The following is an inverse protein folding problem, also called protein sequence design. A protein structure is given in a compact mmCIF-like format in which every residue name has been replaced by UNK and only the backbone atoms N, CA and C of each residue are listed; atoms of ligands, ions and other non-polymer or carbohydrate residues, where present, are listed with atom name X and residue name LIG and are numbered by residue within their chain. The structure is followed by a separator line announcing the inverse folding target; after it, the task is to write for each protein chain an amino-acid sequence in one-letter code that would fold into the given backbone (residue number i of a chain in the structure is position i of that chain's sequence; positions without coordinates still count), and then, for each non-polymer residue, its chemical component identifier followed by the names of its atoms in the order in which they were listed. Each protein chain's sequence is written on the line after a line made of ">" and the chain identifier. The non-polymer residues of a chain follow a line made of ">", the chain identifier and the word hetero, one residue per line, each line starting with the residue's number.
data_IF_161056772046
#
_entry.id   IF_161056772046
#
_cell.length_a   1.000
_cell.length_b   1.000
_cell.length_c   1.000
_cell.angle_alpha   90.00
_cell.angle_beta   90.00
_cell.angle_gamma   90.00
#
_symmetry.space_group_name_H-M   'P 1'
#
loop_
_entity.id
_entity.type
_entity.pdbx_description
1 polymer ?
#
# COMPACT_ATOMS: atom_id res chain seq x y z
N UNK A 1 4.85 -19.16 -11.18
CA UNK A 1 4.30 -19.25 -9.88
C UNK A 1 3.31 -18.45 -9.67
N UNK A 2 3.24 -17.17 -9.91
CA UNK A 2 2.16 -16.40 -9.48
C UNK A 2 0.89 -17.28 -10.18
N UNK A 3 0.56 -17.72 -11.43
CA UNK A 3 -0.65 -18.03 -12.00
C UNK A 3 -1.47 -18.49 -11.02
N UNK A 4 -0.91 -19.83 -10.09
CA UNK A 4 -1.65 -20.68 -9.38
C UNK A 4 -2.05 -19.94 -8.07
N UNK A 5 -1.45 -19.07 -7.83
CA UNK A 5 -1.89 -17.93 -6.57
C UNK A 5 -3.89 -17.61 -6.92
N UNK A 6 -3.38 -16.69 -7.80
CA UNK A 6 -4.68 -16.44 -8.45
C UNK A 6 -5.85 -17.25 -8.49
N UNK A 7 -5.52 -18.39 -9.12
CA UNK A 7 -6.68 -19.35 -9.42
C UNK A 7 -7.10 -19.90 -8.36
N UNK A 8 -6.37 -19.67 -7.32
CA UNK A 8 -6.95 -20.42 -5.36
C UNK A 8 -7.38 -19.11 -5.05
N UNK A 9 -7.21 -18.28 -4.94
CA UNK A 9 -7.94 -17.04 -4.59
C UNK A 9 -9.43 -17.04 -5.29
N UNK A 10 -9.30 -16.95 -6.86
CA UNK A 10 -10.76 -16.87 -7.01
C UNK A 10 -11.54 -18.13 -6.38
N UNK A 11 -10.99 -19.33 -6.91
CA UNK A 11 -11.51 -20.53 -6.30
C UNK A 11 -12.70 -20.29 -4.72
N UNK A 12 -11.60 -19.93 -3.88
CA UNK A 12 -12.13 -19.29 -2.59
C UNK A 12 -13.04 -18.29 -2.32
N UNK A 13 -13.23 -17.30 -3.45
CA UNK A 13 -14.44 -16.19 -3.66
C UNK A 13 -15.78 -16.79 -4.07
N UNK A 14 -15.64 -18.16 -4.64
CA UNK A 14 -16.66 -18.74 -5.26
C UNK A 14 -17.36 -19.95 -4.66
N UNK A 15 -16.15 -20.29 -3.69
CA UNK A 15 -16.57 -21.50 -2.67
C UNK A 15 -16.14 -21.18 -1.90
N UNK A 16 -17.06 -20.01 -0.60
CA UNK A 16 -17.21 -19.48 0.72
C UNK A 16 -16.86 -20.61 2.14
N UNK A 17 -17.48 -21.57 1.51
CA UNK A 17 -17.36 -22.69 2.61
C UNK A 17 -16.67 -23.88 2.41
N UNK A 18 -15.27 -23.97 1.42
CA UNK A 18 -14.43 -24.70 0.86
C UNK A 18 -12.97 -24.29 2.11
N UNK A 19 -13.15 -24.37 3.31
CA UNK A 19 -12.13 -24.07 4.73
C UNK A 19 -10.88 -24.62 4.02
N UNK A 20 -11.05 -26.26 3.47
CA UNK A 20 -9.64 -26.76 3.47
C UNK A 20 -8.92 -25.82 2.44
N UNK A 21 -9.58 -25.44 1.32
CA UNK A 21 -9.03 -24.77 0.01
C UNK A 21 -8.37 -23.09 0.76
N UNK A 22 -9.66 -22.55 1.14
CA UNK A 22 -8.96 -21.34 2.11
C UNK A 22 -8.10 -21.52 3.03
N UNK A 23 -7.80 -22.35 3.34
CA UNK A 23 -6.11 -23.05 4.19
C UNK A 23 -5.39 -22.98 3.55
N UNK A 24 -5.49 -23.90 2.06
CA UNK A 24 -4.36 -23.67 1.49
C UNK A 24 -3.93 -22.78 1.22
N UNK A 25 -4.96 -21.42 0.70
CA UNK A 25 -4.74 -20.16 0.62
C UNK A 25 -4.06 -19.16 0.98
N UNK A 26 -4.46 -19.22 2.39
CA UNK A 26 -3.94 -18.74 3.72
C UNK A 26 -2.71 -18.73 4.03
N UNK A 27 -1.79 -20.13 4.25
CA UNK A 27 -0.52 -20.50 3.68
C UNK A 27 -0.02 -20.07 2.78
N UNK A 28 -0.23 -20.52 1.88
CA UNK A 28 0.30 -20.00 0.45
C UNK A 28 1.16 -18.07 0.86
N UNK A 29 -0.48 -17.28 1.20
CA UNK A 29 -0.19 -16.31 1.11
C UNK A 29 1.05 -15.86 2.41
N UNK A 30 0.96 -16.61 3.48
CA UNK A 30 1.68 -16.33 4.32
C UNK A 30 3.36 -16.93 4.15
N UNK A 31 3.46 -17.92 2.93
CA UNK A 31 4.94 -17.81 2.66
C UNK A 31 5.46 -16.97 1.46
N UNK A 32 4.42 -16.23 1.17
CA UNK A 32 4.54 -15.07 0.07
C UNK A 32 5.12 -13.66 1.03
N UNK A 33 4.47 -14.19 1.91
CA UNK A 33 4.81 -12.63 3.21
C UNK A 33 4.02 -11.43 2.63
N UNK A 34 2.63 -11.92 2.08
CA UNK A 34 1.30 -11.22 2.29
C UNK A 34 0.61 -11.60 3.27
N UNK A 35 1.02 -11.10 4.63
CA UNK A 35 0.60 -11.02 5.90
C UNK A 35 -0.67 -10.33 6.39
N UNK A 36 -1.16 -9.62 5.39
CA UNK A 36 -2.49 -8.63 5.68
C UNK A 36 -3.46 -9.43 4.94
N UNK A 37 -3.58 -10.42 3.69
CA UNK A 37 -4.29 -11.05 3.06
C UNK A 37 -4.60 -12.38 4.06
N UNK A 38 -3.22 -12.87 4.22
CA UNK A 38 -3.31 -13.69 5.28
C UNK A 38 -4.24 -14.06 6.49
N UNK A 39 -3.98 -12.78 6.89
CA UNK A 39 -4.82 -12.47 7.87
C UNK A 39 -6.21 -12.67 7.82
N UNK A 40 -6.57 -12.34 7.07
CA UNK A 40 -8.23 -11.50 6.44
C UNK A 40 -8.78 -13.45 6.30
N UNK A 41 -7.78 -14.49 5.56
CA UNK A 41 -8.23 -15.62 5.35
C UNK A 41 -8.52 -16.18 6.61
N UNK A 42 -7.49 -16.30 7.51
CA UNK A 42 -7.24 -16.90 8.61
C UNK A 42 -8.13 -16.55 10.03
N UNK A 43 -8.34 -15.29 9.71
CA UNK A 43 -10.04 -14.61 10.70
C UNK A 43 -10.88 -15.42 10.26
N UNK A 44 -11.53 -15.89 9.14
CA UNK A 44 -12.66 -16.02 8.33
C UNK A 44 -12.45 -18.02 8.86
N UNK A 45 -10.99 -18.57 8.76
CA UNK A 45 -11.09 -20.20 9.01
C UNK A 45 -11.22 -19.73 11.20
N UNK A 46 -10.60 -18.79 11.63
CA UNK A 46 -10.69 -18.72 12.75
C UNK A 46 -12.65 -18.85 13.74
N UNK A 47 -13.25 -18.38 12.63
CA UNK A 47 -14.69 -17.91 12.83
C UNK A 47 -15.88 -19.34 12.55
N UNK A 48 -15.50 -19.64 11.03
CA UNK A 48 -16.46 -20.26 10.89
C UNK A 48 -15.51 -21.61 10.67
N UNK A 49 -14.66 -22.38 10.79
CA UNK A 49 -14.62 -23.67 10.76
C UNK A 49 -13.82 -23.76 12.21
N UNK A 50 -14.00 -25.30 12.61
CA UNK A 50 -13.56 -25.75 13.75
C UNK A 50 -11.86 -25.39 13.65
N UNK A 51 -11.72 -24.81 14.89
CA UNK A 51 -11.01 -24.47 15.50
C UNK A 51 -9.65 -25.56 15.20
N UNK A 52 -8.86 -25.13 14.45
CA UNK A 52 -7.21 -26.24 14.25
C UNK A 52 -6.05 -25.52 14.80
N UNK A 53 -5.14 -26.07 16.19
CA UNK A 53 -3.80 -25.65 16.81
C UNK A 53 -3.12 -25.48 15.21
N UNK A 54 -3.02 -25.46 14.36
CA UNK A 54 -2.26 -25.02 13.30
C UNK A 54 -2.71 -24.07 12.59
N UNK A 55 -3.70 -23.49 12.74
CA UNK A 55 -4.73 -22.08 12.01
C UNK A 55 -4.18 -21.20 12.88
N UNK A 56 -4.51 -21.47 14.22
CA UNK A 56 -4.28 -20.49 15.37
C UNK A 56 -2.57 -20.08 15.49
N UNK A 57 -2.04 -21.17 14.78
CA UNK A 57 -0.27 -21.09 15.08
C UNK A 57 -0.03 -19.84 13.76
N UNK A 58 -0.55 -20.23 12.80
CA UNK A 58 -0.47 -18.88 11.32
C UNK A 58 -0.89 -17.91 11.96
N UNK A 59 -2.36 -17.56 12.72
CA UNK A 59 -3.07 -16.61 12.98
C UNK A 59 -2.05 -15.57 13.71
N UNK A 60 -1.87 -16.35 14.94
CA UNK A 60 -0.74 -15.91 15.56
C UNK A 60 0.47 -15.12 15.14
N UNK A 61 1.31 -16.60 13.95
CA UNK A 61 2.47 -16.19 14.03
C UNK A 61 1.92 -14.99 12.37
N UNK A 62 0.93 -14.72 11.94
CA UNK A 62 0.92 -13.54 11.02
C UNK A 62 0.56 -12.23 11.40
N UNK A 63 -0.08 -11.93 12.59
CA UNK A 63 -0.04 -11.21 13.73
C UNK A 63 1.56 -10.68 14.31
N UNK A 64 2.47 -11.27 14.54
CA UNK A 64 3.51 -11.07 15.10
C UNK A 64 4.31 -10.29 13.91
N UNK A 65 4.33 -11.04 12.48
CA UNK A 65 4.88 -10.56 11.19
C UNK A 65 4.49 -9.00 10.67
N UNK A 66 3.30 -8.85 11.13
CA UNK A 66 2.87 -7.36 10.86
C UNK A 66 2.93 -6.47 12.28
N UNK A 67 3.34 -6.92 13.32
CA UNK A 67 4.29 -6.19 14.13
C UNK A 67 2.76 -6.17 15.58
N UNK A 68 1.95 -6.68 15.41
CA UNK A 68 0.44 -6.35 16.26
C UNK A 68 0.60 -7.87 17.38
N UNK A 69 1.67 -7.04 18.58
CA UNK A 69 2.04 -8.06 19.54
C UNK A 69 0.46 -8.48 20.38
N UNK A 70 0.01 -7.34 21.00
CA UNK A 70 -0.93 -7.95 21.98
C UNK A 70 -2.09 -8.55 20.94
N UNK A 71 -2.47 -8.59 19.62
CA UNK A 71 -3.36 -9.31 19.21
C UNK A 71 -2.85 -10.89 19.06
N UNK A 72 -1.12 -10.85 19.06
CA UNK A 72 -0.71 -12.28 18.99
C UNK A 72 -1.07 -12.91 20.28
N UNK A 73 -0.40 -12.19 21.20
CA UNK A 73 -0.65 -11.94 22.55
C UNK A 73 -2.65 -13.24 23.15
N UNK A 74 -2.99 -12.11 22.77
CA UNK A 74 -3.90 -12.79 22.94
C UNK A 74 -5.06 -13.92 22.37
N UNK A 75 -4.70 -14.21 21.15
CA UNK A 75 -4.91 -15.37 20.04
C UNK A 75 -4.30 -16.46 21.01
N UNK A 76 -2.40 -16.26 21.19
CA UNK A 76 -1.74 -17.93 22.05
C UNK A 76 -2.41 -17.45 23.55
N UNK A 77 -2.55 -16.67 24.29
CA UNK A 77 -3.28 -17.39 25.75
C UNK A 77 -4.65 -17.94 25.28
N UNK A 78 -5.45 -17.55 24.40
CA UNK A 78 -7.09 -18.38 24.88
C UNK A 78 -6.64 -19.80 23.87
N UNK A 79 -5.73 -19.64 23.08
CA UNK A 79 -5.16 -21.09 22.51
C UNK A 79 -4.58 -21.59 23.56
N UNK A 80 -3.87 -21.77 24.85
CA UNK A 80 -3.05 -22.37 25.64
C UNK A 80 -3.98 -22.94 26.40
N UNK A 81 -5.25 -22.25 26.75
CA UNK A 81 -6.41 -22.25 27.86
C UNK A 81 -7.36 -23.54 26.83
N UNK A 82 -7.42 -23.61 25.84
CA UNK A 82 -7.88 -24.75 24.76
C UNK A 82 -7.07 -25.79 24.72
N UNK A 83 -5.69 -25.69 24.45
CA UNK A 83 -4.92 -26.88 24.45
C UNK A 83 -3.63 -26.52 25.45
N UNK A 84 -3.98 -26.85 26.51
CA UNK A 84 -2.58 -26.65 27.51
C UNK A 84 -1.39 -27.82 27.05
N UNK A 85 -1.56 -28.74 26.64
CA UNK A 85 -0.56 -29.55 26.33
C UNK A 85 0.17 -29.18 25.31
N UNK A 86 -0.03 -28.10 24.29
CA UNK A 86 0.53 -27.70 23.13
C UNK A 86 1.69 -26.61 23.39
N UNK A 87 2.57 -27.31 23.51
CA UNK A 87 4.08 -26.65 23.87
C UNK A 87 4.59 -25.44 22.71
N UNK A 88 4.16 -25.87 21.24
CA UNK A 88 4.77 -24.73 20.56
C UNK A 88 3.78 -23.91 20.13
N UNK A 89 2.31 -23.67 20.88
CA UNK A 89 1.77 -22.31 21.01
C UNK A 89 2.38 -21.73 22.44
N UNK A 90 3.10 -22.25 23.43
CA UNK A 90 3.62 -21.79 24.83
C UNK A 90 4.80 -20.88 23.83
N UNK A 91 5.69 -21.96 23.22
CA UNK A 91 6.55 -21.38 21.97
C UNK A 91 6.29 -20.03 21.51
N UNK A 92 5.60 -20.19 20.95
CA UNK A 92 5.39 -18.88 20.45
C UNK A 92 4.72 -17.89 21.02
N UNK A 93 3.91 -18.21 22.10
CA UNK A 93 3.88 -16.99 22.92
C UNK A 93 4.80 -16.35 23.95
N UNK A 94 6.15 -16.99 24.46
CA UNK A 94 7.21 -16.80 24.71
C UNK A 94 8.03 -15.83 23.65
N UNK A 95 7.98 -16.22 22.50
CA UNK A 95 8.84 -15.21 21.37
C UNK A 95 8.08 -14.07 21.15
N UNK A 96 6.84 -13.86 20.89
CA UNK A 96 6.02 -13.05 21.15
C UNK A 96 6.44 -11.87 22.33
N UNK A 97 6.50 -12.47 23.54
CA UNK A 97 6.65 -12.15 24.47
C UNK A 97 8.00 -11.25 24.60
N UNK A 98 9.05 -11.67 23.99
CA UNK A 98 10.07 -11.32 24.11
C UNK A 98 10.40 -9.87 23.05
N UNK A 99 9.59 -10.18 22.02
CA UNK A 99 10.08 -9.34 21.43
C UNK A 99 9.21 -7.76 21.50
N UNK A 100 7.69 -8.02 22.55
CA UNK A 100 7.16 -7.11 23.22
C UNK A 100 7.61 -6.85 24.24
N UNK A 101 9.02 -7.22 24.69
CA UNK A 101 9.90 -6.65 25.59
C UNK A 101 9.26 -6.97 27.47
N UNK A 102 8.05 -8.00 26.93
CA UNK A 102 7.35 -8.41 28.67
C UNK A 102 8.31 -9.55 29.01
N UNK A 103 9.57 -9.59 29.59
CA UNK A 103 10.37 -10.31 30.02
C UNK A 103 10.11 -11.08 31.32
N UNK A 104 9.60 -11.05 32.08
CA UNK A 104 9.01 -11.51 33.45
C UNK A 104 8.11 -12.80 33.01
N UNK A 105 7.36 -12.09 31.62
CA UNK A 105 6.19 -13.17 31.16
C UNK A 105 6.63 -13.99 30.88
N UNK A 106 7.74 -13.75 29.67
CA UNK A 106 8.72 -14.88 28.71
C UNK A 106 9.48 -15.77 29.15
N UNK A 107 10.13 -15.63 30.73
CA UNK A 107 10.58 -16.21 31.59
C UNK A 107 9.71 -17.01 32.05
N UNK A 108 8.18 -16.63 32.60
CA UNK A 108 7.39 -17.74 33.21
C UNK A 108 6.79 -18.95 32.29
N UNK A 109 6.29 -18.48 30.78
CA UNK A 109 5.97 -19.45 29.77
C UNK A 109 7.28 -20.19 29.81
N UNK A 110 8.38 -19.53 29.47
CA UNK A 110 9.74 -20.71 29.08
C UNK A 110 10.10 -21.98 30.63
N UNK A 111 9.71 -21.11 31.61
CA UNK A 111 9.67 -21.76 32.84
C UNK A 111 8.79 -23.20 32.66
N UNK A 112 7.30 -22.59 32.49
CA UNK A 112 6.84 -23.42 31.95
C UNK A 112 6.47 -24.88 30.97
N UNK A 113 7.16 -24.13 29.84
CA UNK A 113 7.30 -24.90 28.88
C UNK A 113 8.47 -26.10 29.05
N UNK A 114 9.66 -26.15 30.15
CA UNK A 114 10.66 -26.66 30.70
C UNK A 114 9.93 -27.92 31.53
N UNK A 115 8.36 -27.49 32.70
CA UNK A 115 7.70 -27.99 33.16
C UNK A 115 7.44 -29.28 32.17
N UNK A 116 6.47 -28.72 31.30
CA UNK A 116 5.77 -30.17 30.69
C UNK A 116 7.14 -30.70 29.38
N UNK A 117 8.22 -30.25 28.94
CA UNK A 117 8.98 -31.19 28.04
C UNK A 117 10.46 -30.56 28.76
N UNK A 118 11.08 -31.36 30.07
CA UNK A 118 12.19 -31.14 30.70
C UNK A 118 13.54 -31.10 29.61
N UNK A 119 13.64 -31.80 28.95
CA UNK A 119 14.93 -31.29 27.94
C UNK A 119 14.57 -30.79 26.87
N UNK A 120 13.47 -29.61 26.86
CA UNK A 120 13.01 -28.67 25.88
C UNK A 120 14.31 -27.94 25.01
N UNK A 121 14.56 -28.05 23.96
CA UNK A 121 16.07 -27.59 23.10
C UNK A 121 16.34 -26.29 23.65
N UNK A 122 15.27 -25.00 23.57
CA UNK A 122 15.37 -23.94 23.59
C UNK A 122 15.20 -23.14 24.98
N UNK A 123 14.41 -23.55 25.96
CA UNK A 123 14.05 -22.96 27.03
C UNK A 123 15.63 -22.98 28.24
N UNK A 124 15.82 -23.75 28.04
CA UNK A 124 17.36 -23.17 29.39
C UNK A 124 17.86 -21.94 28.81
N UNK A 125 18.16 -22.25 27.37
CA UNK A 125 18.73 -20.87 26.66
C UNK A 125 18.36 -19.48 26.60
N UNK A 126 17.04 -19.68 26.65
CA UNK A 126 16.01 -18.57 26.82
C UNK A 126 16.12 -17.82 27.96
N UNK A 127 15.88 -18.66 28.78
CA UNK A 127 15.61 -18.39 30.47
C UNK A 127 16.99 -17.81 30.68
N UNK A 128 17.82 -18.36 30.35
CA UNK A 128 19.28 -17.93 30.30
C UNK A 128 19.66 -16.69 30.00
N UNK A 129 19.47 -16.22 28.76
CA UNK A 129 19.68 -14.96 27.97
C UNK A 129 18.59 -14.10 28.60
N UNK A 130 17.05 -14.55 28.58
CA UNK A 130 16.42 -13.37 29.33
C UNK A 130 16.60 -13.22 30.56
N UNK A 131 17.58 -13.71 31.58
CA UNK A 131 18.45 -13.56 32.80
C UNK A 131 19.54 -12.60 33.08
N UNK A 132 19.98 -12.47 31.57
CA UNK A 132 21.40 -11.88 32.25
C UNK A 132 21.34 -10.47 30.95
N UNK A 133 19.90 -10.14 30.71
CA UNK A 133 20.28 -8.58 29.67
C UNK A 133 20.92 -7.68 30.58
N UNK A 134 21.29 -7.90 31.24
CA UNK A 134 22.34 -7.08 32.35
C UNK A 134 23.27 -6.35 31.60
N UNK A 135 23.85 -7.13 30.79
CA UNK A 135 25.01 -7.16 30.48
C UNK A 135 25.49 -6.91 28.67
N UNK A 136 24.38 -7.23 27.96
CA UNK A 136 24.65 -7.28 26.44
C UNK A 136 24.65 -5.99 26.27
N UNK A 137 26.14 -5.36 25.10
CA UNK A 137 25.51 -4.31 24.10
C UNK A 137 24.77 -4.48 23.17
N UNK A 138 23.99 -3.51 22.91
CA UNK A 138 23.09 -3.09 21.81
C UNK A 138 23.93 -3.98 20.52
N UNK A 139 22.95 -4.59 19.93
CA UNK A 139 23.32 -5.11 18.06
C UNK A 139 22.87 -3.55 17.38
N UNK A 140 23.99 -2.73 17.03
CA UNK A 140 24.01 -1.62 16.19
C UNK A 140 23.29 -2.48 14.76
N UNK A 141 22.49 -1.67 14.12
CA UNK A 141 22.26 -1.80 12.52
C UNK A 141 21.12 -2.61 11.64
N UNK A 142 19.64 -2.34 11.98
CA UNK A 142 19.36 -1.96 11.33
C UNK A 142 17.97 -0.91 11.08
N UNK A 143 17.61 0.08 9.56
CA UNK A 143 17.46 1.04 9.95
C UNK A 143 15.67 0.69 10.16
N UNK A 144 14.90 0.71 10.74
CA UNK A 144 13.73 0.32 10.93
C UNK A 144 13.06 1.64 10.74
N UNK A 145 12.40 1.79 9.26
CA UNK A 145 11.60 2.88 8.95
C UNK A 145 10.64 3.43 9.80
N UNK A 146 11.13 4.79 9.91
CA UNK A 146 9.91 5.78 10.79
C UNK A 146 8.46 5.56 10.46
N UNK A 147 7.73 5.00 10.58
CA UNK A 147 6.23 5.00 10.33
C UNK A 147 4.78 4.62 11.83
N UNK A 148 5.60 4.22 12.69
CA UNK A 148 5.10 4.03 13.69
C UNK A 148 4.63 4.37 15.29
N UNK A 149 4.25 6.14 14.71
CA UNK A 149 3.92 7.04 15.94
C UNK A 149 3.07 7.34 15.97
N UNK A 150 1.89 6.85 15.81
CA UNK A 150 0.18 7.44 15.82
C UNK A 150 -0.50 6.29 16.71
N UNK A 151 0.11 5.84 17.65
CA UNK A 151 -0.96 4.48 18.46
C UNK A 151 -0.42 4.68 19.71
N UNK A 152 -0.01 5.25 20.44
CA UNK A 152 -0.05 6.10 21.84
C UNK A 152 -1.23 6.71 22.46
N UNK A 153 -2.52 6.17 22.13
CA UNK A 153 -3.47 6.96 23.35
C UNK A 153 -4.70 5.56 23.36
N UNK A 154 -4.61 5.31 24.21
CA UNK A 154 -5.38 4.03 24.97
C UNK A 154 -6.91 4.41 25.61
N UNK A 155 -7.52 4.83 25.03
CA UNK A 155 -9.08 4.58 25.35
C UNK A 155 -9.56 3.36 25.28
N UNK A 156 -9.58 2.70 26.29
CA UNK A 156 -10.97 1.61 26.13
C UNK A 156 -12.30 1.46 27.09
N UNK A 157 -13.34 0.76 26.16
CA UNK A 157 -14.46 1.16 26.93
C UNK A 157 -15.54 0.20 27.26
N UNK A 158 -15.94 -0.61 28.23
CA UNK A 158 -16.38 -1.43 28.48
C UNK A 158 -17.98 -1.74 27.73
N UNK A 159 -17.99 -3.11 27.28
CA UNK A 159 -19.11 -3.48 26.46
C UNK A 159 -20.39 -3.37 27.87
N UNK A 160 -21.63 -2.96 27.10
CA UNK A 160 -22.80 -2.51 27.76
C UNK A 160 -23.33 -4.04 27.93
N UNK A 161 -23.30 -5.02 27.05
CA UNK A 161 -23.63 -6.36 27.57
C UNK A 161 -22.96 -7.41 28.22
N UNK A 162 -21.87 -7.18 28.14
CA UNK A 162 -21.43 -8.62 28.82
C UNK A 162 -19.90 -8.08 30.16
N UNK A 163 -19.66 -6.82 29.95
CA UNK A 163 -18.91 -5.71 31.04
C UNK A 163 -17.03 -5.82 30.08
N UNK A 164 -17.24 -6.67 29.54
CA UNK A 164 -15.98 -6.69 29.25
C UNK A 164 -15.75 -5.64 28.65
N UNK A 165 -13.89 -5.63 28.63
CA UNK A 165 -13.00 -4.19 28.75
C UNK A 165 -13.00 -4.49 26.81
N UNK A 166 -13.02 -3.33 26.31
CA UNK A 166 -12.87 -3.28 24.68
C UNK A 166 -11.51 -2.12 24.22
N UNK A 167 -11.13 -2.19 23.18
CA UNK A 167 -10.43 -1.51 22.55
C UNK A 167 -11.57 -0.38 21.87
N UNK A 168 -11.13 0.64 22.03
CA UNK A 168 -12.37 2.23 21.66
C UNK A 168 -12.44 1.98 19.82
N UNK A 169 -11.51 1.58 19.36
CA UNK A 169 -11.67 0.66 17.59
C UNK A 169 -12.16 -0.37 16.86
N UNK A 170 -12.71 -1.01 18.41
CA UNK A 170 -13.96 -1.88 17.81
C UNK A 170 -15.12 -1.31 17.78
N UNK A 171 -15.70 -2.19 16.68
CA UNK A 171 -17.17 -1.50 16.68
C UNK A 171 -17.98 -2.79 17.43
N UNK A 172 -17.33 -4.25 17.75
CA UNK A 172 -18.16 -4.80 18.03
C UNK A 172 -17.34 -5.66 19.46
N UNK A 173 -17.97 -6.45 20.74
CA UNK A 173 -17.34 -6.95 21.79
C UNK A 173 -16.28 -7.75 21.10
N UNK A 174 -15.35 -7.88 21.59
CA UNK A 174 -14.25 -9.19 21.47
C UNK A 174 -14.71 -10.57 22.19
N UNK A 175 -15.90 -10.37 23.22
CA UNK A 175 -16.36 -11.29 24.13
C UNK A 175 -17.61 -11.86 23.39
N UNK A 176 -18.49 -10.84 23.35
CA UNK A 176 -19.50 -11.30 22.63
C UNK A 176 -20.30 -10.72 21.60
N UNK A 177 -19.54 -9.95 20.73
CA UNK A 177 -19.94 -9.93 19.35
C UNK A 177 -21.05 -8.80 19.29
N UNK A 178 -21.29 -7.95 20.63
CA UNK A 178 -22.23 -7.19 20.91
C UNK A 178 -21.78 -5.98 20.34
N UNK A 179 -22.61 -4.77 19.63
CA UNK A 179 -22.29 -3.73 19.44
C UNK A 179 -21.97 -2.63 20.27
N UNK A 180 -20.54 -2.02 20.07
CA UNK A 180 -20.13 -1.05 21.28
C UNK A 180 -20.36 0.78 20.82
N UNK A 181 -20.96 0.47 19.68
CA UNK A 181 -21.61 1.70 18.79
C UNK A 181 -22.68 2.77 20.02
N UNK A 182 -23.29 1.67 20.45
CA UNK A 182 -24.79 2.40 21.25
C UNK A 182 -24.45 2.65 22.17
N UNK A 183 -23.29 2.05 23.21
CA UNK A 183 -23.49 2.33 24.42
C UNK A 183 -22.63 3.88 24.79
N UNK A 184 -22.10 4.33 23.54
CA UNK A 184 -21.71 5.95 23.65
C UNK A 184 -22.81 7.26 23.57
N UNK A 185 -23.55 6.87 24.62
CA UNK A 185 -24.59 8.05 24.30
C UNK A 185 -25.85 7.74 25.10
N UNK A 186 -26.35 8.02 26.48
CA UNK A 186 -27.10 8.65 27.04
C UNK A 186 -26.60 9.90 28.52
N UNK A 187 -25.98 10.45 27.91
CA UNK A 187 -25.83 12.25 28.60
C UNK A 187 -25.86 13.46 27.92
N UNK A 188 -27.36 13.50 27.74
CA UNK A 188 -27.74 15.44 27.23
C UNK A 188 -27.02 15.76 26.18
N UNK A 189 -27.43 15.56 24.98
CA UNK A 189 -27.35 16.17 23.36
C UNK A 189 -28.50 16.20 22.86
N UNK A 190 -29.70 15.77 23.31
CA UNK A 190 -31.30 15.75 22.74
C UNK A 190 -31.77 16.91 22.52
N UNK A 191 -31.37 17.52 21.20
CA UNK A 191 -31.96 18.84 20.83
C UNK A 191 -31.67 18.87 18.95
N UNK A 192 -30.69 18.54 18.47
CA UNK A 192 -30.83 18.89 16.50
C UNK A 192 -30.59 17.36 16.02
N UNK A 193 -30.87 16.40 16.63
CA UNK A 193 -30.50 14.97 15.48
C UNK A 193 -31.89 14.27 14.53
N UNK A 194 -33.11 14.88 15.20
CA UNK A 194 -34.37 14.77 13.92
C UNK A 194 -33.96 15.32 12.64
N UNK A 195 -33.29 16.33 12.55
CA UNK A 195 -32.62 16.93 11.25
C UNK A 195 -31.83 16.14 10.54
N UNK A 196 -30.78 15.20 10.88
CA UNK A 196 -29.82 14.65 10.50
C UNK A 196 -30.01 12.98 9.92
N UNK A 197 -31.22 12.81 10.17
CA UNK A 197 -31.95 11.22 9.87
C UNK A 197 -32.15 11.20 7.88
N UNK A 198 -32.20 12.39 7.29
CA UNK A 198 -32.37 12.57 6.09
C UNK A 198 -30.70 12.68 5.41
N UNK A 199 -29.90 12.75 6.38
CA UNK A 199 -28.44 12.40 5.68
C UNK A 199 -27.95 11.32 5.50
N UNK A 200 -28.72 10.34 6.26
CA UNK A 200 -28.48 8.55 6.05
C UNK A 200 -27.83 8.27 4.42
N UNK A 201 -28.23 9.13 3.47
CA UNK A 201 -27.28 8.87 1.99
C UNK A 201 -26.83 9.65 1.96
N UNK A 202 -25.93 10.46 2.26
CA UNK A 202 -24.41 10.92 1.91
C UNK A 202 -23.23 10.19 1.64
N UNK A 203 -23.05 9.91 0.79
CA UNK A 203 -21.61 8.95 0.99
C UNK A 203 -20.73 9.75 1.51
N UNK A 204 -20.04 9.09 3.09
CA UNK A 204 -19.00 9.95 3.30
C UNK A 204 -18.09 10.43 2.65
N UNK A 205 -18.14 12.20 2.39
CA UNK A 205 -17.51 12.75 1.55
C UNK A 205 -15.63 11.73 1.82
N UNK A 206 -15.54 11.68 0.31
CA UNK A 206 -13.88 10.93 0.45
C UNK A 206 -12.94 12.16 0.69
N UNK A 207 -12.69 11.91 2.02
CA UNK A 207 -11.94 12.64 2.22
C UNK A 207 -10.50 12.79 1.48
N UNK A 208 -10.50 13.19 0.34
CA UNK A 208 -8.93 13.22 -0.44
C UNK A 208 -7.62 12.87 0.18
N UNK A 209 -7.65 11.52 0.68
CA UNK A 209 -6.57 11.32 1.49
C UNK A 209 -5.43 12.07 0.66
N UNK A 210 -4.10 12.55 0.70
CA UNK A 210 -3.07 13.15 0.12
C UNK A 210 -2.58 11.81 -1.05
N UNK A 211 -2.93 10.89 -0.85
CA UNK A 211 -3.16 9.79 -2.15
C UNK A 211 -4.06 9.85 -3.36
N UNK A 212 -5.17 10.63 -3.30
CA UNK A 212 -6.00 10.82 -4.07
C UNK A 212 -5.71 12.35 -4.75
N UNK A 213 -5.03 13.09 -4.09
CA UNK A 213 -5.24 14.53 -4.72
C UNK A 213 -3.85 14.61 -5.56
N UNK A 214 -2.81 13.71 -6.16
CA UNK A 214 -1.87 14.01 -7.04
C UNK A 214 -2.65 13.49 -8.53
N UNK A 215 -3.23 12.09 -8.45
CA UNK A 215 -4.00 11.92 -10.08
C UNK A 215 -5.08 13.06 -10.33
N UNK A 216 -5.41 13.09 -9.42
CA UNK A 216 -6.91 14.53 -9.77
C UNK A 216 -6.46 15.75 -10.36
N UNK A 217 -5.11 16.22 -9.76
CA UNK A 217 -4.58 17.33 -10.18
C UNK A 217 -3.58 16.79 -11.65
N UNK A 218 -2.36 16.18 -11.34
CA UNK A 218 -2.26 15.70 -12.57
C UNK A 218 -2.76 15.76 -13.79
N UNK A 219 -4.24 14.66 -14.03
CA UNK A 219 -4.71 14.64 -15.11
C UNK A 219 -5.55 15.96 -15.51
N UNK A 220 -5.81 16.70 -14.44
CA UNK A 220 -6.45 18.03 -14.82
C UNK A 220 -5.25 18.95 -15.72
N UNK A 221 -4.02 19.07 -15.24
CA UNK A 221 -2.72 19.73 -15.57
C UNK A 221 -2.38 19.42 -16.93
N UNK A 222 -2.50 17.50 -17.19
CA UNK A 222 -2.66 16.95 -18.37
C UNK A 222 -3.11 17.81 -19.42
N UNK A 223 -4.77 17.78 -18.93
CA UNK A 223 -5.90 17.93 -19.88
C UNK A 223 -5.23 19.49 -20.25
N UNK A 224 -5.17 20.26 -19.65
CA UNK A 224 -3.96 22.29 -19.98
C UNK A 224 -3.58 21.99 -20.33
N UNK A 225 -2.23 21.22 -20.70
CA UNK A 225 -1.24 20.90 -21.52
C UNK A 225 -1.72 20.17 -23.17
N UNK A 226 -2.54 19.47 -23.04
CA UNK A 226 -2.69 18.89 -24.26
C UNK A 226 -4.18 19.79 -25.27
N UNK A 227 -4.74 20.14 -24.32
CA UNK A 227 -5.10 21.58 -24.99
C UNK A 227 -4.56 22.53 -25.25
N UNK A 228 -3.47 22.95 -24.88
CA UNK A 228 -2.56 24.20 -25.13
C UNK A 228 -1.83 23.61 -26.50
N UNK A 229 -1.54 22.50 -26.57
CA UNK A 229 -0.52 21.64 -27.77
C UNK A 229 -1.66 21.92 -29.16
N UNK A 230 -3.03 21.58 -28.25
CA UNK A 230 -3.78 21.14 -29.43
C UNK A 230 -3.90 22.63 -30.70
N UNK A 231 -4.51 23.59 -29.52
CA UNK A 231 -4.25 25.15 -30.01
C UNK A 231 -3.62 25.66 -30.93
N UNK A 232 -1.90 25.40 -30.44
CA UNK A 232 -0.76 25.44 -31.41
C UNK A 232 -0.95 24.95 -32.61
N UNK A 233 -0.93 23.96 -31.97
CA UNK A 233 -1.14 22.59 -33.17
C UNK A 233 -2.10 23.07 -34.28
N UNK A 234 -3.05 23.35 -34.40
CA UNK A 234 -4.21 24.74 -35.01
C UNK A 234 -3.35 25.67 -35.48
N UNK A 235 -3.06 26.44 -34.67
CA UNK A 235 -2.29 27.74 -35.19
C UNK A 235 -1.31 27.14 -36.64
N UNK A 236 -0.34 26.54 -36.68
CA UNK A 236 0.45 25.75 -37.24
C UNK A 236 -0.34 25.00 -38.24
N UNK A 237 -1.20 24.13 -38.13
CA UNK A 237 -1.91 23.84 -39.59
C UNK A 237 -2.81 24.93 -40.95
N UNK A 238 -3.04 25.88 -39.98
CA UNK A 238 -3.95 27.15 -40.63
C UNK A 238 -2.78 27.90 -41.83
N UNK A 239 -1.54 27.76 -40.91
CA UNK A 239 -0.77 28.68 -41.15
C UNK A 239 0.09 27.49 -42.55
N UNK A 240 0.34 25.99 -42.49
CA UNK A 240 0.47 25.26 -43.30
C UNK A 240 -0.57 25.42 -44.57
N UNK A 241 -1.57 25.23 -44.31
CA UNK A 241 -2.64 25.46 -45.67
C UNK A 241 -2.70 27.17 -46.38
N UNK A 242 -2.17 28.16 -45.46
CA UNK A 242 -1.61 29.34 -46.00
C UNK A 242 -0.91 29.44 -46.93
N UNK A 243 0.64 28.61 -46.71
CA UNK A 243 1.55 28.53 -47.12
C UNK A 243 1.36 26.97 -48.39
N UNK A 244 0.54 26.54 -48.34
CA UNK A 244 0.11 25.40 -49.14
C UNK A 244 -0.34 26.30 -50.67
N UNK A 245 -1.32 27.16 -50.18
CA UNK A 245 -2.07 27.90 -51.04
C UNK A 245 -1.39 29.21 -51.70
N UNK A 246 -0.22 29.45 -51.51
CA UNK A 246 0.65 29.91 -52.12
C UNK A 246 0.34 31.62 -51.70
N UNK A 247 -0.40 32.17 -50.65
CA UNK A 247 -1.13 33.47 -50.34
C UNK A 247 0.27 34.01 -49.69
N UNK A 248 0.81 33.49 -48.93
CA UNK A 248 1.93 34.10 -48.04
C UNK A 248 3.07 34.06 -48.54
N UNK A 249 4.31 35.27 -48.54
CA UNK A 249 5.46 35.53 -48.27
C UNK A 249 5.83 35.06 -47.11
N UNK A 250 6.62 34.29 -46.49
CA UNK A 250 6.60 33.89 -45.27
C UNK A 250 8.41 33.91 -45.19
N UNK A 251 8.79 34.09 -43.59
CA UNK A 251 10.37 34.04 -42.97
C UNK A 251 10.93 32.94 -43.35
N UNK A 252 11.91 32.52 -43.60
CA UNK A 252 12.38 31.01 -43.30
C UNK A 252 12.01 29.85 -42.24
N UNK A 253 12.26 30.88 -40.93
CA UNK A 253 11.10 30.32 -40.01
C UNK A 253 10.43 29.68 -39.44
N UNK A 254 9.59 30.31 -40.26
CA UNK A 254 8.23 29.48 -40.32
C UNK A 254 7.81 28.88 -41.52
N UNK A 255 8.63 28.66 -42.36
CA UNK A 255 9.08 27.36 -43.73
C UNK A 255 9.34 26.18 -42.82
N UNK A 256 10.48 26.42 -42.24
CA UNK A 256 11.17 24.50 -41.27
C UNK A 256 9.62 24.48 -40.36
N UNK A 257 9.28 25.64 -39.69
CA UNK A 257 8.41 25.25 -38.80
C UNK A 257 6.61 24.66 -39.18
N UNK A 258 7.00 24.89 -40.84
CA UNK A 258 5.58 23.97 -41.41
C UNK A 258 6.17 22.81 -41.73
N UNK A 259 7.41 22.38 -42.02
CA UNK A 259 8.03 21.04 -42.90
C UNK A 259 7.87 20.32 -41.48
N UNK A 260 8.18 20.97 -39.54
CA UNK A 260 8.21 19.69 -39.07
C UNK A 260 7.02 19.72 -37.81
N UNK A 261 6.09 20.26 -38.54
CA UNK A 261 4.53 19.89 -38.15
C UNK A 261 3.86 18.51 -38.23
N UNK A 262 4.50 17.95 -39.20
CA UNK A 262 3.76 16.64 -38.96
C UNK A 262 4.68 15.73 -38.35
N UNK A 263 5.85 16.23 -37.92
CA UNK A 263 6.61 15.61 -36.91
C UNK A 263 6.20 15.59 -35.32
N UNK A 264 6.08 17.00 -35.24
CA UNK A 264 5.47 17.53 -33.90
C UNK A 264 4.19 16.47 -33.76
N UNK A 265 3.35 16.49 -34.47
CA UNK A 265 2.10 15.44 -34.31
C UNK A 265 2.29 14.20 -34.32
N UNK A 266 2.96 13.60 -34.92
CA UNK A 266 3.57 12.52 -34.72
C UNK A 266 3.94 11.55 -33.42
N UNK A 267 4.90 12.76 -33.17
CA UNK A 267 5.37 12.97 -31.82
C UNK A 267 4.49 12.94 -30.70
N UNK A 268 3.54 13.77 -30.66
CA UNK A 268 2.66 13.96 -29.48
C UNK A 268 1.64 12.90 -29.66
N UNK A 269 1.61 11.71 -30.22
CA UNK A 269 0.47 11.06 -30.63
C UNK A 269 1.47 9.63 -29.82
N UNK A 270 2.57 9.31 -30.50
CA UNK A 270 3.75 8.07 -29.90
C UNK A 270 3.54 8.79 -28.40
N UNK A 271 4.24 9.92 -28.23
CA UNK A 271 4.41 9.60 -26.67
C UNK A 271 3.46 10.06 -25.40
N UNK A 272 2.06 10.21 -25.93
CA UNK A 272 0.87 10.09 -25.13
C UNK A 272 0.65 8.79 -24.85
N UNK A 273 1.11 7.64 -25.79
CA UNK A 273 0.43 6.70 -25.79
C UNK A 273 2.13 5.51 -25.09
N UNK A 274 3.37 5.85 -25.29
CA UNK A 274 4.54 5.16 -25.20
C UNK A 274 4.54 5.23 -24.03
N UNK A 275 4.55 7.04 -23.48
CA UNK A 275 5.49 7.51 -21.93
C UNK A 275 4.18 6.71 -20.98
N UNK A 276 3.59 6.40 -20.68
CA UNK A 276 2.96 5.51 -19.50
C UNK A 276 3.21 4.26 -19.66
N UNK A 277 2.82 3.84 -20.79
CA UNK A 277 3.50 2.49 -20.89
C UNK A 277 4.90 2.27 -20.43
N UNK A 278 6.20 2.72 -20.71
CA UNK A 278 7.44 2.61 -20.70
C UNK A 278 7.52 2.90 -19.31
N UNK A 279 6.65 4.03 -18.52
CA UNK A 279 6.92 4.48 -16.85
C UNK A 279 6.40 3.08 -16.52
N UNK A 280 5.36 2.25 -16.38
CA UNK A 280 4.74 1.62 -15.99
C UNK A 280 5.74 -0.09 -15.90
N UNK A 281 6.22 -0.24 -17.44
CA UNK A 281 7.27 -0.45 -17.41
C UNK A 281 8.53 -0.47 -16.50
N UNK A 282 9.17 0.39 -16.13
CA UNK A 282 10.22 0.89 -15.69
C UNK A 282 9.80 0.25 -13.89
N UNK A 283 8.49 0.72 -13.73
CA UNK A 283 8.44 0.28 -12.21
C UNK A 283 8.43 -1.35 -11.92
N UNK A 284 8.06 -1.90 -13.05
CA UNK A 284 7.77 -3.47 -13.15
C UNK A 284 9.25 -3.95 -12.99
N UNK A 285 10.62 -3.64 -13.78
CA UNK A 285 11.82 -3.91 -13.91
C UNK A 285 12.68 -4.03 -12.63
N UNK A 286 11.76 -3.11 -11.98
CA UNK A 286 12.62 -2.16 -10.64
C UNK A 286 12.72 -3.22 -9.55
N UNK A 287 11.48 -3.96 -9.60
CA UNK A 287 10.75 -5.01 -8.80
C UNK A 287 10.47 -4.95 -7.49
N UNK A 288 9.83 -3.69 -7.38
CA UNK A 288 8.38 -3.19 -6.51
C UNK A 288 7.09 -3.57 -6.69
N UNK A 289 6.05 -4.04 -5.62
CA UNK A 289 4.94 -3.57 -5.80
C UNK A 289 4.09 -2.56 -6.13
N UNK A 290 3.54 -3.12 -7.73
CA UNK A 290 2.81 -1.79 -8.65
C UNK A 290 2.24 -0.88 -7.39
N UNK A 291 2.43 0.17 -7.31
CA UNK A 291 1.61 1.05 -6.78
C UNK A 291 0.64 1.50 -7.82
N UNK A 292 -0.64 1.53 -7.13
CA UNK A 292 -1.63 1.60 -7.94
C UNK A 292 -1.24 2.43 -9.59
N UNK A 293 -1.72 1.26 -10.27
CA UNK A 293 -1.64 1.47 -11.71
C UNK A 293 -2.43 2.76 -12.37
N UNK A 294 -2.93 3.62 -11.88
CA UNK A 294 -3.45 4.37 -12.03
C UNK A 294 -2.47 5.75 -12.00
N UNK A 295 -1.84 5.94 -10.69
CA UNK A 295 -0.93 7.38 -10.64
C UNK A 295 0.16 6.50 -11.70
N UNK A 296 1.12 5.34 -11.78
CA UNK A 296 1.82 5.57 -13.03
C UNK A 296 1.44 5.96 -14.34
N UNK A 297 0.51 5.73 -14.79
CA UNK A 297 -0.57 5.74 -16.07
C UNK A 297 -0.53 7.64 -15.93
N UNK A 298 -1.60 8.36 -14.82
CA UNK A 298 -1.66 9.90 -14.92
C UNK A 298 -0.48 10.58 -15.30
N UNK A 299 0.17 9.97 -13.97
CA UNK A 299 2.02 10.55 -14.03
C UNK A 299 2.65 10.44 -15.68
N UNK A 300 2.51 9.17 -16.34
CA UNK A 300 3.02 9.05 -17.46
C UNK A 300 2.33 10.14 -18.73
N UNK A 301 1.22 10.39 -18.53
CA UNK A 301 0.16 11.05 -19.14
C UNK A 301 0.73 12.62 -19.16
N UNK A 302 0.71 12.78 -18.11
CA UNK A 302 1.34 14.12 -17.30
C UNK A 302 2.57 14.53 -18.69
N UNK A 303 3.75 13.50 -18.17
CA UNK A 303 5.49 14.04 -18.49
C UNK A 303 4.72 13.99 -20.33
N UNK A 304 4.11 13.08 -21.36
CA UNK A 304 3.89 13.17 -22.30
C UNK A 304 3.07 14.69 -22.63
N UNK A 305 2.36 15.00 -21.85
CA UNK A 305 1.39 16.49 -22.52
C UNK A 305 2.49 17.08 -22.29
N UNK A 306 3.24 17.57 -21.22
CA UNK A 306 4.60 18.46 -21.31
C UNK A 306 5.21 18.54 -22.05
N UNK A 307 5.65 16.79 -22.75
CA UNK A 307 7.14 16.95 -23.74
C UNK A 307 6.50 17.55 -24.78
N UNK A 308 5.24 16.75 -24.97
CA UNK A 308 3.97 17.61 -26.28
C UNK A 308 4.11 19.30 -26.29
N UNK A 309 3.85 19.56 -25.55
CA UNK A 309 3.68 21.00 -25.64
C UNK A 309 4.70 22.06 -25.47
N UNK A 310 5.56 21.52 -25.01
CA UNK A 310 7.42 22.06 -24.86
C UNK A 310 7.99 21.86 -26.36
N UNK A 311 7.52 21.05 -27.26
CA UNK A 311 7.58 20.52 -28.68
C UNK A 311 7.80 21.34 -29.95
N UNK A 312 6.66 22.53 -28.79
CA UNK A 312 6.27 23.75 -30.17
C UNK A 312 7.33 24.74 -29.50
N UNK A 313 8.09 24.54 -28.18
CA UNK A 313 9.23 25.66 -28.74
C UNK A 313 9.97 26.14 -29.16
N UNK A 314 10.62 27.41 -29.95
CA UNK A 314 11.87 27.88 -30.85
C UNK A 314 12.61 26.49 -30.90
N UNK A 315 13.64 26.27 -31.47
CA UNK A 315 14.66 25.26 -31.78
C UNK A 315 15.79 25.61 -30.65
N UNK A 316 16.05 27.08 -30.67
CA UNK A 316 17.00 26.75 -29.56
C UNK A 316 16.32 26.82 -27.83
N UNK A 317 15.09 26.50 -27.55
CA UNK A 317 14.25 26.17 -26.42
C UNK A 317 14.20 24.53 -26.73
N UNK A 318 14.44 23.97 -27.55
CA UNK A 318 14.09 22.82 -27.50
C UNK A 318 14.90 21.96 -26.32
N UNK A 319 16.53 21.69 -26.59
CA UNK A 319 17.00 21.11 -25.70
C UNK A 319 17.26 21.38 -24.61
N UNK A 320 17.40 22.39 -23.84
CA UNK A 320 16.68 22.93 -22.68
C UNK A 320 15.38 22.94 -21.95
N UNK A 321 14.43 22.55 -23.11
CA UNK A 321 12.97 21.72 -22.15
C UNK A 321 13.07 20.24 -22.43
N UNK A 322 13.58 20.00 -23.21
CA UNK A 322 14.15 18.34 -22.76
C UNK A 322 14.66 18.39 -21.48
N UNK A 323 15.53 18.75 -21.41
CA UNK A 323 16.35 18.40 -20.31
C UNK A 323 15.35 18.93 -19.38
N UNK A 324 14.70 20.09 -18.89
CA UNK A 324 13.56 20.56 -17.89
C UNK A 324 13.02 19.37 -17.48
N UNK A 325 12.39 18.76 -18.76
CA UNK A 325 11.40 17.49 -18.85
C UNK A 325 11.75 16.44 -18.04
N UNK A 326 13.04 15.78 -18.35
CA UNK A 326 13.59 14.89 -17.88
C UNK A 326 14.39 15.03 -16.69
N UNK A 327 14.59 16.12 -16.21
CA UNK A 327 15.13 16.62 -14.54
C UNK A 327 13.54 16.44 -13.75
N UNK A 328 12.92 17.18 -14.30
CA UNK A 328 11.38 17.41 -14.13
C UNK A 328 10.59 16.06 -13.79
N UNK A 329 10.71 14.71 -14.17
CA UNK A 329 9.88 13.82 -14.07
C UNK A 329 10.74 13.14 -12.79
N UNK A 330 11.70 13.37 -11.93
CA UNK A 330 12.30 12.49 -10.44
C UNK A 330 11.51 12.83 -9.52
N UNK A 331 10.85 14.24 -9.81
CA UNK A 331 10.21 14.45 -8.42
C UNK A 331 8.70 14.20 -8.78
N UNK A 332 8.24 14.17 -9.66
CA UNK A 332 7.15 13.47 -10.27
C UNK A 332 7.15 11.94 -9.98
N UNK A 333 7.98 10.76 -10.21
CA UNK A 333 8.27 10.16 -10.17
C UNK A 333 8.23 9.61 -8.55
N UNK A 334 9.14 10.51 -7.41
CA UNK A 334 9.33 10.52 -6.44
C UNK A 334 7.63 10.64 -5.34
N UNK A 335 7.38 11.95 -5.76
CA UNK A 335 6.01 12.21 -4.73
C UNK A 335 5.14 11.88 -4.98
N UNK A 336 4.63 11.93 -6.70
CA UNK A 336 3.41 11.47 -7.42
C UNK A 336 3.29 9.65 -7.27
N UNK A 337 4.58 8.74 -6.96
CA UNK A 337 4.45 7.60 -6.88
C UNK A 337 4.41 7.46 -5.57
N UNK A 338 4.65 7.91 -4.89
CA UNK A 338 5.04 8.09 -2.86
C UNK A 338 5.88 6.55 -3.38
N UNK A 339 7.20 6.83 -4.12
CA UNK A 339 8.39 5.84 -4.17
C UNK A 339 9.53 6.01 -2.37
N UNK A 340 10.39 5.67 -2.47
CA UNK A 340 11.50 5.71 -1.66
C UNK A 340 12.55 6.15 -2.20
N UNK A 341 13.27 6.89 -2.23
CA UNK A 341 13.92 7.97 -3.41
C UNK A 341 15.10 7.33 -4.08
N UNK A 342 16.12 5.88 -3.44
CA UNK A 342 16.58 4.55 -4.21
C UNK A 342 15.80 4.14 -5.31
N UNK A 343 14.49 4.02 -4.95
CA UNK A 343 13.56 2.88 -6.20
C UNK A 343 13.01 3.97 -6.59
N UNK A 344 12.68 5.44 -6.72
CA UNK A 344 12.26 6.62 -7.21
C UNK A 344 13.41 6.93 -8.32
N UNK A 345 14.56 7.14 -8.12
CA UNK A 345 15.79 6.62 -9.35
C UNK A 345 16.16 5.99 -9.78
N UNK A 346 16.20 4.81 -9.17
CA UNK A 346 16.19 3.40 -10.15
C UNK A 346 14.86 3.65 -11.48
N UNK A 347 13.89 3.62 -11.23
CA UNK A 347 12.29 3.97 -11.75
C UNK A 347 12.37 5.29 -13.24
N UNK A 348 12.93 6.56 -12.61
CA UNK A 348 13.33 7.48 -13.11
C UNK A 348 14.54 6.88 -14.24
N UNK A 349 15.59 6.39 -13.66
CA UNK A 349 16.61 5.84 -14.96
C UNK A 349 16.54 5.19 -16.15
N UNK A 350 15.20 3.82 -15.64
CA UNK A 350 15.10 2.88 -16.33
C UNK A 350 14.05 3.69 -17.67
N UNK A 351 13.26 4.37 -17.04
CA UNK A 351 12.24 5.39 -17.79
C UNK A 351 13.09 6.38 -18.64
N UNK A 352 13.95 7.05 -18.57
CA UNK A 352 14.34 7.72 -19.09
C UNK A 352 15.66 7.43 -20.15
N UNK A 353 16.04 6.43 -19.77
CA UNK A 353 16.62 5.25 -21.00
C UNK A 353 15.85 4.51 -22.01
N UNK A 354 14.84 3.74 -21.41
CA UNK A 354 13.47 3.31 -22.79
C UNK A 354 12.93 4.60 -23.30
N UNK A 355 12.55 5.85 -22.85
CA UNK A 355 12.41 6.82 -23.37
C UNK A 355 13.04 7.02 -24.53
N UNK A 356 14.37 7.27 -24.59
CA UNK A 356 15.89 7.68 -25.36
C UNK A 356 15.63 6.57 -26.50
N UNK A 357 15.25 5.14 -26.07
CA UNK A 357 15.36 4.35 -27.12
C UNK A 357 13.85 4.19 -28.61
N UNK A 358 12.64 4.76 -28.15
CA UNK A 358 11.76 5.46 -28.31
C UNK A 358 11.94 6.52 -29.45
#
# INVERSE_FOLDING_TARGET
>A
MSDDLWELEQYCEEHLTDYEQRWRLAKRLYQEKDYRRALEHLQILTKEWTPRVNIIRYLAATQYRLKRYSEAMVVLEKAIEVWPEEVALREQYARVLETAERRLTAIKVWEEIRTLVPNHPHAEHAIARLKNVHEAPKPEGEPHDAQDSILAQTSTQACPQCGAQNYAALDRCWKCGASLIEAAGTSDFAAPLVAAASDVWRPAPMAAGPSFVWPAVAGVLSLALLAAGAVVTRQHLSFVEEYLSGSVYARAGRVIAAELTPAHLALGVVMVVVWPTVLLAAQILIGGRVRPVLHALVSGIFLAALAYALSWLPMRLLIPALLLTMAGALPIVKFGMNLPAGRALGVWFVHMVLVALC
#
